data_IF_912825135536
#
_entry.id   IF_912825135536
#
_cell.length_a   1.000
_cell.length_b   1.000
_cell.length_c   1.000
_cell.angle_alpha   90.00
_cell.angle_beta   90.00
_cell.angle_gamma   90.00
#
_symmetry.space_group_name_H-M   'P 1'
#
loop_
_entity.id
_entity.type
_entity.pdbx_description
1 polymer ?
#
# COMPACT_ATOMS: atom_id res chain seq x y z
N UNK A 1 15.29 37.31 25.08
CA UNK A 1 15.82 36.31 23.92
C UNK A 1 14.66 35.87 23.70
N UNK A 2 14.77 36.00 22.04
CA UNK A 2 13.50 35.13 21.29
C UNK A 2 13.43 33.98 21.69
N UNK A 3 12.56 33.44 21.84
CA UNK A 3 12.31 31.77 21.68
C UNK A 3 11.88 32.14 20.68
N UNK A 4 12.34 31.55 19.35
CA UNK A 4 12.23 30.74 17.96
C UNK A 4 10.93 29.78 18.10
N UNK A 5 9.92 30.82 17.03
CA UNK A 5 8.14 29.55 17.11
C UNK A 5 9.28 28.29 16.92
N UNK A 6 9.20 27.33 17.72
CA UNK A 6 9.29 25.65 18.06
C UNK A 6 8.01 25.45 17.15
N UNK A 7 8.44 24.91 15.55
CA UNK A 7 7.63 24.22 15.18
C UNK A 7 7.04 22.47 16.06
N UNK A 8 5.30 22.31 16.55
CA UNK A 8 5.00 21.33 17.28
C UNK A 8 5.01 20.13 16.38
N UNK A 9 6.65 19.47 15.83
CA UNK A 9 6.81 18.72 14.93
C UNK A 9 5.93 17.36 15.16
N UNK A 10 5.27 17.05 16.46
CA UNK A 10 4.50 15.88 17.26
C UNK A 10 3.13 16.30 16.85
N UNK A 11 2.30 17.34 16.92
CA UNK A 11 0.70 17.62 16.28
C UNK A 11 1.21 17.75 14.62
N UNK A 12 2.17 18.22 13.78
CA UNK A 12 2.19 18.04 12.62
C UNK A 12 1.78 16.51 12.56
N UNK A 13 2.99 15.74 12.99
CA UNK A 13 2.69 14.21 12.52
C UNK A 13 1.24 13.58 12.93
N UNK A 14 0.72 14.07 13.55
CA UNK A 14 -0.95 13.72 14.28
C UNK A 14 -1.39 13.60 12.96
N UNK A 15 -1.69 15.35 13.04
CA UNK A 15 -2.52 15.72 11.56
C UNK A 15 -1.93 14.64 10.60
N UNK A 16 -0.64 14.71 10.08
CA UNK A 16 -0.25 14.11 9.25
C UNK A 16 -1.09 12.26 9.09
N UNK A 17 -1.36 11.89 9.95
CA UNK A 17 -1.90 10.74 10.41
C UNK A 17 -3.76 10.61 10.14
N UNK A 18 -3.97 11.75 10.49
CA UNK A 18 -5.47 12.73 10.11
C UNK A 18 -5.76 12.31 8.45
N UNK A 19 -4.83 13.06 7.83
CA UNK A 19 -5.14 13.01 6.28
C UNK A 19 -5.06 11.27 6.02
N UNK A 20 -4.00 10.45 6.54
CA UNK A 20 -4.46 8.99 5.92
C UNK A 20 -5.40 8.13 6.41
N UNK A 21 -6.22 8.77 7.56
CA UNK A 21 -7.46 8.37 7.95
C UNK A 21 -8.58 9.18 7.51
N UNK A 22 -8.15 10.36 6.69
CA UNK A 22 -9.25 11.02 5.75
C UNK A 22 -9.31 10.40 3.92
N UNK A 23 -8.42 9.72 3.84
CA UNK A 23 -7.87 8.62 2.66
C UNK A 23 -8.50 7.30 2.57
N UNK A 24 -9.22 6.74 3.94
CA UNK A 24 -9.22 5.61 4.37
C UNK A 24 -10.26 4.85 3.09
N UNK A 25 -10.80 3.87 2.03
CA UNK A 25 -11.51 3.01 1.58
C UNK A 25 -12.08 1.94 2.44
N UNK A 26 -13.50 1.83 1.71
CA UNK A 26 -13.86 0.28 2.73
C UNK A 26 -14.68 0.61 4.28
N UNK A 27 -14.98 -0.04 4.66
CA UNK A 27 -15.61 -0.12 5.94
C UNK A 27 -14.47 0.55 7.24
N UNK A 28 -14.62 1.55 7.70
CA UNK A 28 -14.72 2.87 8.90
C UNK A 28 -14.41 2.06 9.94
N UNK A 29 -13.57 2.27 10.79
CA UNK A 29 -13.03 1.30 11.84
C UNK A 29 -14.24 2.78 13.26
N UNK A 30 -14.81 1.83 14.34
CA UNK A 30 -15.37 2.65 15.20
C UNK A 30 -14.51 3.61 15.65
N UNK A 31 -13.58 3.71 15.93
CA UNK A 31 -12.78 4.71 16.54
C UNK A 31 -12.11 5.32 15.55
N UNK A 32 -12.25 5.90 14.39
CA UNK A 32 -12.60 6.61 12.94
C UNK A 32 -12.29 7.77 13.84
N UNK A 33 -11.15 8.95 13.46
CA UNK A 33 -11.55 10.18 14.13
C UNK A 33 -11.77 11.10 13.02
N UNK A 34 -11.74 11.08 11.82
CA UNK A 34 -12.06 12.10 10.84
C UNK A 34 -13.48 11.79 10.52
N UNK A 35 -14.48 12.26 11.21
CA UNK A 35 -15.85 11.87 11.43
C UNK A 35 -17.05 12.09 10.03
N UNK A 36 -16.67 12.77 9.34
CA UNK A 36 -16.63 13.66 8.15
C UNK A 36 -16.76 12.40 7.19
N UNK A 37 -15.91 11.65 6.98
CA UNK A 37 -16.07 10.43 6.32
C UNK A 37 -16.73 9.37 6.46
N UNK A 38 -17.97 8.86 5.86
CA UNK A 38 -18.08 7.41 5.89
C UNK A 38 -17.48 6.24 4.91
N UNK A 39 -18.50 4.84 5.44
CA UNK A 39 -18.03 3.64 4.36
C UNK A 39 -18.33 3.95 3.23
N UNK A 40 -17.41 3.62 2.42
CA UNK A 40 -17.18 3.41 0.67
C UNK A 40 -16.53 2.60 0.02
N UNK A 41 -17.34 2.04 -1.16
CA UNK A 41 -16.38 1.13 -1.45
C UNK A 41 -16.58 -0.16 -1.25
N UNK A 42 -17.90 -0.22 -1.16
CA UNK A 42 -18.40 -1.96 0.11
C UNK A 42 -18.05 -2.86 -0.93
N UNK A 43 -18.22 -2.58 -2.34
CA UNK A 43 -18.63 -3.35 -3.15
C UNK A 43 -17.38 -4.19 -4.15
N UNK A 44 -16.17 -3.63 -3.88
CA UNK A 44 -14.51 -3.35 -4.30
C UNK A 44 -14.55 -4.97 -4.22
N UNK A 45 -14.77 -5.87 -5.23
CA UNK A 45 -14.52 -7.22 -5.22
C UNK A 45 -13.60 -7.41 -6.35
N UNK A 46 -12.61 -8.89 -6.53
CA UNK A 46 -12.05 -9.38 -7.51
C UNK A 46 -12.87 -10.49 -8.29
N UNK A 47 -11.90 -10.70 -8.91
CA UNK A 47 -12.64 -11.53 -10.50
C UNK A 47 -14.12 -12.90 -9.79
N UNK A 48 -13.75 -13.48 -8.67
CA UNK A 48 -14.07 -14.39 -7.75
C UNK A 48 -14.63 -13.91 -7.01
N UNK A 49 -15.52 -12.74 -6.72
CA UNK A 49 -15.31 -12.54 -5.48
C UNK A 49 -14.79 -12.26 -4.04
N UNK A 50 -13.74 -12.61 -4.39
CA UNK A 50 -12.57 -11.77 -3.07
C UNK A 50 -12.96 -10.73 -2.74
N UNK A 51 -12.75 -10.39 -1.23
CA UNK A 51 -13.13 -9.27 -0.75
C UNK A 51 -11.88 -8.24 -1.19
N UNK A 52 -11.73 -6.82 -1.87
CA UNK A 52 -10.66 -5.19 -1.96
C UNK A 52 -10.88 -4.70 -1.08
N UNK A 53 -12.44 -4.97 -0.45
CA UNK A 53 -12.01 -3.43 0.63
C UNK A 53 -11.21 -3.03 1.20
N UNK A 54 -11.45 -1.70 1.81
CA UNK A 54 -10.33 -1.53 2.21
C UNK A 54 -9.14 -0.10 1.32
N UNK A 55 -7.76 -0.31 2.11
CA UNK A 55 -6.67 0.76 1.63
C UNK A 55 -7.30 1.71 1.31
N UNK A 56 -5.84 3.01 0.86
CA UNK A 56 -6.26 3.97 0.93
C UNK A 56 -6.77 4.68 -0.36
N UNK A 57 -7.56 5.38 -0.91
CA UNK A 57 -7.67 6.29 -2.26
C UNK A 57 -6.39 7.08 -2.50
N UNK A 58 -5.93 7.43 -3.45
CA UNK A 58 -4.97 8.10 -4.16
C UNK A 58 -4.55 9.32 -3.89
N UNK A 59 -5.71 9.84 -4.39
CA UNK A 59 -5.44 11.45 -3.80
C UNK A 59 -6.80 11.98 -3.49
N UNK A 60 -7.20 13.17 -4.54
CA UNK A 60 -8.37 13.43 -4.36
C UNK A 60 -10.00 12.63 -4.95
N UNK A 61 -9.26 11.90 -5.68
CA UNK A 61 -9.99 10.72 -6.05
C UNK A 61 -10.45 9.51 -5.72
N UNK A 62 -11.37 8.67 -6.05
CA UNK A 62 -11.26 7.28 -5.51
C UNK A 62 -11.30 5.99 -6.33
N UNK A 63 -9.64 6.22 -7.03
CA UNK A 63 -8.96 5.52 -7.63
C UNK A 63 -8.25 4.74 -6.55
N UNK A 64 -7.60 3.75 -6.00
CA UNK A 64 -6.90 2.75 -5.60
C UNK A 64 -6.09 2.56 -6.45
N UNK A 65 -4.84 3.04 -6.79
CA UNK A 65 -3.31 3.09 -7.32
C UNK A 65 -2.33 2.06 -6.63
N UNK A 66 -2.14 1.10 -6.66
CA UNK A 66 -1.60 0.01 -6.34
C UNK A 66 0.04 0.57 -6.25
N UNK A 67 0.75 1.48 -7.06
CA UNK A 67 1.71 1.67 -7.22
C UNK A 67 2.28 2.90 -5.90
N UNK A 68 1.32 4.11 -5.92
CA UNK A 68 1.56 4.81 -5.15
C UNK A 68 1.25 4.24 -3.71
N UNK A 69 0.44 3.77 -3.45
CA UNK A 69 -0.33 2.98 -2.43
C UNK A 69 0.90 2.52 -1.78
N UNK A 70 2.33 0.99 -2.55
CA UNK A 70 2.80 0.72 -1.79
C UNK A 70 3.99 1.45 -1.32
N UNK A 71 3.89 2.17 -2.48
CA UNK A 71 5.47 2.77 -1.80
C UNK A 71 4.85 3.77 -0.56
N UNK A 72 3.59 4.56 -0.54
CA UNK A 72 3.05 5.22 1.23
C UNK A 72 3.11 3.95 2.07
N UNK A 73 2.71 2.81 2.14
CA UNK A 73 2.46 2.02 2.86
C UNK A 73 4.39 1.56 3.44
N UNK A 74 5.37 1.33 2.30
CA UNK A 74 6.53 0.78 3.02
C UNK A 74 7.32 2.28 3.70
N UNK A 75 6.96 3.70 3.06
CA UNK A 75 7.24 4.78 3.84
C UNK A 75 6.81 5.10 5.29
N UNK A 76 5.49 4.16 5.27
CA UNK A 76 4.71 4.66 6.84
C UNK A 76 5.34 3.46 7.46
N UNK A 77 6.05 2.46 7.45
CA UNK A 77 6.63 1.44 8.09
C UNK A 77 8.32 1.75 8.32
N UNK A 78 9.44 2.42 7.53
CA UNK A 78 10.31 3.39 7.77
C UNK A 78 10.28 3.80 8.73
N UNK A 79 8.89 4.80 9.02
CA UNK A 79 8.64 5.94 9.57
C UNK A 79 9.28 5.41 11.25
N UNK A 80 7.75 3.82 11.33
CA UNK A 80 8.00 3.38 13.11
C UNK A 80 9.62 2.50 13.12
N UNK A 81 10.12 2.11 11.80
CA UNK A 81 11.29 1.00 12.02
C UNK A 81 12.72 2.18 12.30
N UNK A 82 12.96 3.07 11.30
CA UNK A 82 14.28 3.73 11.56
C UNK A 82 13.93 5.43 13.09
N UNK A 83 12.50 5.63 13.08
CA UNK A 83 12.26 6.79 13.96
C UNK A 83 11.45 6.36 15.18
N UNK A 84 11.59 5.04 15.94
CA UNK A 84 10.91 5.06 16.64
C UNK A 84 10.78 5.74 17.88
N UNK A 85 12.01 6.22 18.50
CA UNK A 85 12.01 7.48 19.16
C UNK A 85 10.79 8.84 18.75
N UNK A 86 11.42 9.15 17.52
CA UNK A 86 10.26 10.44 17.26
C UNK A 86 9.01 10.02 16.89
N UNK A 87 8.37 8.50 16.64
CA UNK A 87 6.72 8.38 16.56
C UNK A 87 6.79 7.81 18.10
N UNK A 88 7.53 7.62 19.40
CA UNK A 88 7.13 7.78 20.78
C UNK A 88 7.25 8.35 21.56
N UNK A 89 8.05 9.81 21.32
CA UNK A 89 8.22 11.72 21.55
C UNK A 89 6.43 11.90 21.17
N UNK A 90 5.95 11.93 20.18
CA UNK A 90 5.45 12.23 19.81
C UNK A 90 4.06 11.72 20.08
N UNK A 91 3.94 11.18 20.82
CA UNK A 91 2.69 10.12 21.44
C UNK A 91 1.98 9.92 20.09
N UNK A 92 2.36 9.68 19.20
CA UNK A 92 1.54 9.20 17.59
C UNK A 92 1.63 7.80 17.72
N UNK A 93 2.09 7.19 18.39
CA UNK A 93 2.67 5.44 18.01
C UNK A 93 1.57 4.54 17.69
N UNK A 94 0.13 5.44 18.73
CA UNK A 94 -1.10 3.82 17.71
C UNK A 94 -1.55 4.76 16.67
N UNK A 95 -1.12 5.89 16.07
CA UNK A 95 -1.72 5.98 15.04
C UNK A 95 -1.08 5.76 13.64
N UNK A 96 0.54 5.72 13.96
CA UNK A 96 1.84 5.39 13.05
C UNK A 96 1.05 3.31 13.17
N UNK A 97 1.10 2.85 13.30
CA UNK A 97 1.11 1.46 13.04
C UNK A 97 -0.39 1.17 12.48
N UNK A 98 -1.48 2.10 13.09
CA UNK A 98 -2.62 1.72 12.32
C UNK A 98 -3.17 2.32 11.01
N UNK A 99 -2.10 3.31 10.58
CA UNK A 99 -1.74 3.76 9.22
C UNK A 99 -1.11 3.03 8.27
N UNK A 100 -0.30 2.70 9.13
CA UNK A 100 0.71 1.33 8.40
C UNK A 100 -0.39 -0.04 8.38
N UNK A 101 -1.18 -0.40 9.33
CA UNK A 101 -1.64 -1.61 9.30
C UNK A 101 -3.42 -1.75 8.16
N UNK A 102 -3.59 -0.37 8.23
CA UNK A 102 -4.36 -0.33 6.99
C UNK A 102 -4.56 -0.28 6.01
N UNK A 103 -3.36 0.13 5.12
CA UNK A 103 -2.71 -0.21 4.26
C UNK A 103 -2.09 -1.57 3.37
N UNK A 104 -1.26 -2.18 5.07
CA UNK A 104 -0.84 -3.43 4.71
C UNK A 104 -2.18 -4.43 4.24
N UNK A 105 -2.91 -4.27 5.86
CA UNK A 105 -4.23 -5.20 5.52
C UNK A 105 -5.00 -5.45 4.03
N UNK A 106 -5.05 -4.59 3.28
CA UNK A 106 -5.65 -4.30 2.09
C UNK A 106 -4.37 -5.01 1.34
N UNK A 107 -3.28 -4.45 1.33
CA UNK A 107 -2.21 -4.99 0.59
C UNK A 107 -2.57 -6.62 0.29
N UNK A 108 -2.60 -7.39 1.58
CA UNK A 108 -2.41 -8.85 1.83
C UNK A 108 -3.66 -9.42 1.09
N UNK A 109 -4.94 -8.82 0.89
CA UNK A 109 -5.69 -9.08 0.33
C UNK A 109 -5.88 -9.10 -1.25
N UNK A 110 -5.01 -7.99 -2.13
CA UNK A 110 -4.19 -8.13 -3.00
C UNK A 110 -3.92 -9.14 -4.25
N UNK A 111 -3.40 -10.16 -3.27
CA UNK A 111 -2.61 -11.44 -3.36
C UNK A 111 -3.60 -12.33 -3.65
N UNK A 112 -3.71 -13.14 -4.80
CA UNK A 112 -5.92 -13.63 -4.90
C UNK A 112 -4.46 -15.00 -5.43
N UNK A 113 -3.88 -15.13 -5.48
CA UNK A 113 -2.59 -16.63 -5.88
C UNK A 113 -1.06 -16.07 -6.69
N UNK A 114 -0.71 -17.24 -6.53
CA UNK A 114 1.08 -17.40 -7.34
C UNK A 114 0.92 -16.34 -8.17
N UNK A 115 0.13 -16.52 -9.14
CA UNK A 115 0.08 -15.89 -10.75
C UNK A 115 -0.87 -14.97 -10.42
N UNK A 116 -1.83 -14.58 -9.76
CA UNK A 116 -2.50 -13.25 -10.12
C UNK A 116 -2.46 -12.48 -8.48
N UNK A 117 -2.03 -11.39 -9.44
CA UNK A 117 -1.83 -9.70 -8.26
C UNK A 117 -3.16 -9.00 -8.84
N UNK A 118 -3.38 -8.00 -7.89
CA UNK A 118 -4.39 -7.42 -7.91
C UNK A 118 -3.98 -5.86 -8.35
N UNK A 119 -3.06 -5.28 -9.58
CA UNK A 119 -2.88 -3.82 -9.51
C UNK A 119 -3.34 -2.39 -9.29
N UNK A 120 -4.74 -2.78 -9.48
CA UNK A 120 -5.85 -1.24 -9.61
C UNK A 120 -7.06 -1.77 -9.16
N UNK A 121 -7.54 -0.75 -8.16
CA UNK A 121 -9.08 -0.78 -8.16
C UNK A 121 -9.60 0.58 -8.82
N UNK A 122 -10.74 0.59 -9.54
CA UNK A 122 -11.12 1.85 -9.93
C UNK A 122 -10.08 1.99 -11.43
N UNK A 123 -11.01 3.03 -12.14
CA UNK A 123 -10.14 3.15 -13.81
C UNK A 123 -10.65 4.69 -13.10
N UNK A 124 -9.67 5.76 -13.46
CA UNK A 124 -8.83 6.92 -13.51
C UNK A 124 -9.69 7.82 -14.15
N UNK A 125 -9.85 7.61 -15.53
CA UNK A 125 -10.68 8.33 -16.56
C UNK A 125 -12.31 8.19 -15.72
N UNK A 126 -12.64 7.34 -15.30
CA UNK A 126 -14.37 6.57 -14.95
C UNK A 126 -14.58 7.48 -13.71
N UNK A 127 -13.42 7.44 -12.46
CA UNK A 127 -13.46 8.01 -11.62
C UNK A 127 -13.32 9.54 -11.07
N UNK A 128 -12.71 10.24 -11.99
CA UNK A 128 -12.32 11.55 -12.33
C UNK A 128 -13.64 12.53 -13.00
N UNK A 129 -14.37 11.86 -13.68
CA UNK A 129 -15.11 12.36 -14.55
C UNK A 129 -16.47 12.60 -12.80
N UNK A 130 -16.23 12.36 -11.58
CA UNK A 130 -17.16 12.02 -10.56
C UNK A 130 -16.80 13.29 -9.89
N UNK A 131 -17.72 14.23 -9.84
CA UNK A 131 -17.32 14.83 -7.93
C UNK A 131 -18.67 14.67 -7.38
N UNK A 132 -17.79 13.91 -6.39
CA UNK A 132 -19.55 13.48 -4.90
C UNK A 132 -18.52 12.58 -4.08
N UNK A 133 -18.96 12.83 -3.03
CA UNK A 133 -18.45 12.15 -2.05
C UNK A 133 -18.19 10.52 -2.07
N UNK A 134 -16.97 9.87 -1.28
CA UNK A 134 -16.74 8.68 -2.01
C UNK A 134 -18.03 7.68 -1.33
N UNK A 135 -18.83 8.03 -0.86
CA UNK A 135 -20.05 6.96 -0.22
C UNK A 135 -20.89 6.98 -1.02
N UNK A 136 -21.29 7.99 -2.25
CA UNK A 136 -22.15 7.91 -3.46
C UNK A 136 -21.77 7.91 -4.40
N UNK A 137 -20.23 6.87 -4.42
CA UNK A 137 -19.72 6.47 -5.85
C UNK A 137 -21.14 5.10 -6.37
N UNK A 138 -21.47 5.04 -7.24
CA UNK A 138 -22.38 3.51 -7.14
C UNK A 138 -21.56 2.70 -8.54
N UNK A 139 -21.02 3.70 -9.64
CA UNK A 139 -20.34 2.69 -10.35
C UNK A 139 -19.63 1.73 -10.48
N UNK A 140 -19.57 0.97 -10.99
CA UNK A 140 -18.67 -0.50 -11.30
C UNK A 140 -17.52 -0.05 -11.20
N UNK A 141 -16.61 -0.61 -10.07
CA UNK A 141 -14.99 0.22 -10.01
C UNK A 141 -14.43 -1.08 -10.33
N UNK A 142 -14.05 -1.14 -11.62
CA UNK A 142 -13.34 -1.98 -12.07
C UNK A 142 -11.90 -2.68 -11.69
N UNK A 143 -11.77 -4.08 -11.26
CA UNK A 143 -10.39 -4.57 -11.24
C UNK A 143 -9.20 -5.20 -12.37
N UNK A 144 -8.11 -4.68 -11.58
CA UNK A 144 -7.37 -4.66 -12.57
C UNK A 144 -6.45 -5.88 -11.77
N UNK A 145 -5.95 -7.06 -12.95
CA UNK A 145 -5.29 -8.49 -12.66
C UNK A 145 -4.02 -8.82 -12.93
N UNK A 146 -2.73 -8.28 -12.31
CA UNK A 146 -1.52 -8.91 -13.27
C UNK A 146 -1.10 -10.36 -13.10
N UNK A 147 -0.99 -11.17 -14.18
CA UNK A 147 -1.02 -12.18 -14.87
C UNK A 147 0.09 -12.63 -15.41
N UNK A 148 0.73 -13.69 -15.98
CA UNK A 148 2.08 -14.17 -16.35
C UNK A 148 1.91 -13.39 -17.42
N UNK A 149 0.57 -13.51 -18.57
CA UNK A 149 0.76 -12.76 -19.75
C UNK A 149 0.53 -11.35 -19.89
N UNK A 150 0.14 -10.66 -18.62
CA UNK A 150 0.17 -9.56 -18.50
C UNK A 150 0.94 -9.17 -17.38
N UNK A 151 2.13 -8.88 -17.22
CA UNK A 151 3.11 -8.76 -15.95
C UNK A 151 2.88 -7.36 -15.44
N UNK A 152 3.26 -6.91 -14.24
CA UNK A 152 3.60 -5.89 -14.04
C UNK A 152 4.60 -6.15 -12.42
N UNK A 153 5.96 -6.11 -12.61
CA UNK A 153 6.95 -6.33 -11.69
C UNK A 153 7.41 -4.89 -11.26
N UNK A 154 7.13 -3.73 -11.29
CA UNK A 154 7.22 -2.88 -10.77
C UNK A 154 5.99 -2.75 -9.28
N UNK A 155 4.85 -2.80 -10.03
CA UNK A 155 3.80 -2.93 -8.57
C UNK A 155 3.52 -3.83 -7.68
N UNK A 156 4.14 -5.21 -8.24
CA UNK A 156 3.81 -6.09 -7.65
C UNK A 156 5.30 -6.50 -6.27
N UNK A 157 6.67 -5.91 -6.82
CA UNK A 157 7.65 -5.50 -6.07
C UNK A 157 7.79 -4.91 -5.37
N UNK A 158 6.81 -3.54 -5.46
CA UNK A 158 6.40 -2.38 -4.44
C UNK A 158 5.75 -3.09 -3.58
N UNK A 159 4.81 -3.39 -3.99
CA UNK A 159 4.14 -4.59 -2.62
C UNK A 159 4.29 -5.45 -1.87
N UNK A 160 5.35 -5.84 -2.75
CA UNK A 160 6.16 -6.49 -1.97
C UNK A 160 7.03 -6.59 -1.15
N UNK A 161 8.09 -5.39 -1.49
CA UNK A 161 8.56 -4.10 -0.58
C UNK A 161 7.49 -3.48 0.39
N UNK A 162 6.60 -3.50 0.51
CA UNK A 162 5.40 -2.94 1.34
C UNK A 162 5.11 -3.66 2.26
N UNK A 163 4.82 -4.76 2.27
CA UNK A 163 4.19 -6.12 2.73
C UNK A 163 5.38 -6.29 3.87
N UNK A 164 6.68 -6.45 3.53
CA UNK A 164 8.21 -7.12 4.00
C UNK A 164 8.58 -6.00 4.94
N UNK A 165 8.30 -4.81 4.84
CA UNK A 165 8.52 -3.82 5.77
C UNK A 165 7.74 -3.59 6.66
N UNK A 166 6.48 -4.22 6.26
CA UNK A 166 5.23 -4.23 7.43
C UNK A 166 5.58 -5.02 8.71
N UNK A 167 6.18 -6.02 7.87
CA UNK A 167 6.83 -7.92 8.41
C UNK A 167 7.50 -6.97 9.53
N UNK A 168 8.78 -6.09 9.26
CA UNK A 168 9.59 -5.51 10.33
C UNK A 168 8.45 -4.76 11.15
N UNK A 169 8.36 -4.26 11.05
CA UNK A 169 7.40 -2.85 11.79
C UNK A 169 6.22 -3.78 12.81
N UNK A 170 5.84 -4.74 12.67
CA UNK A 170 5.00 -5.86 13.15
C UNK A 170 5.81 -6.74 13.98
N UNK A 171 6.93 -7.25 13.89
CA UNK A 171 7.91 -7.83 14.07
C UNK A 171 7.53 -8.27 15.79
N UNK A 172 7.65 -7.72 15.97
CA UNK A 172 7.52 -7.39 17.80
C UNK A 172 6.36 -7.51 18.74
N UNK A 173 5.51 -7.01 18.13
CA UNK A 173 4.00 -6.63 17.98
C UNK A 173 3.13 -7.39 17.76
N UNK A 174 2.79 -8.11 16.82
CA UNK A 174 2.01 -9.02 16.12
C UNK A 174 2.64 -10.02 15.27
N UNK A 175 3.77 -10.85 15.79
CA UNK A 175 4.24 -11.90 15.60
C UNK A 175 3.72 -12.71 14.32
N UNK A 176 2.24 -12.57 14.51
CA UNK A 176 1.57 -13.84 13.60
C UNK A 176 1.07 -13.25 11.99
N UNK A 177 0.73 -11.39 12.06
CA UNK A 177 0.40 -10.76 11.51
C UNK A 177 1.87 -10.58 10.44
N UNK A 178 2.93 -10.06 10.86
CA UNK A 178 4.08 -10.41 10.50
C UNK A 178 4.84 -11.54 9.53
N UNK A 179 4.58 -12.58 10.55
CA UNK A 179 4.82 -13.75 9.53
C UNK A 179 3.39 -14.13 8.14
N UNK A 180 2.27 -13.75 8.16
CA UNK A 180 1.31 -13.30 7.15
C UNK A 180 1.60 -12.43 6.49
N UNK A 181 2.45 -11.09 6.19
CA UNK A 181 3.11 -10.27 5.43
C UNK A 181 4.20 -10.62 4.76
N UNK A 182 4.94 -11.41 5.64
CA UNK A 182 5.98 -12.44 4.81
C UNK A 182 5.84 -13.38 3.87
N UNK A 183 4.77 -14.44 3.98
CA UNK A 183 4.65 -14.37 3.35
C UNK A 183 3.96 -14.43 1.82
N UNK A 184 2.64 -13.53 1.91
CA UNK A 184 2.36 -12.76 0.82
C UNK A 184 3.38 -11.72 0.09
N UNK A 185 4.68 -11.70 0.44
CA UNK A 185 5.66 -10.33 -0.13
C UNK A 185 6.26 -11.54 -0.58
N UNK A 186 6.30 -12.34 -0.28
CA UNK A 186 7.42 -13.65 -1.52
C UNK A 186 6.71 -13.81 -2.52
N UNK A 187 5.03 -14.30 -2.37
CA UNK A 187 4.51 -14.24 -3.60
C UNK A 187 4.47 -13.51 -4.46
N UNK A 188 4.56 -12.06 -3.74
CA UNK A 188 4.40 -10.66 -4.88
C UNK A 188 5.45 -10.68 -5.62
N UNK A 189 6.92 -10.78 -4.55
CA UNK A 189 8.20 -11.05 -5.07
C UNK A 189 8.39 -11.88 -6.47
N UNK A 190 8.60 -13.01 -6.06
CA UNK A 190 8.60 -14.22 -7.08
C UNK A 190 7.71 -13.93 -8.29
N UNK A 191 6.56 -13.57 -8.27
CA UNK A 191 5.87 -13.36 -9.13
C UNK A 191 6.66 -12.18 -10.18
N UNK A 192 6.77 -11.14 -9.29
CA UNK A 192 7.44 -9.60 -10.21
C UNK A 192 8.79 -10.24 -10.68
N UNK A 193 9.26 -11.54 -9.94
CA UNK A 193 11.02 -11.56 -10.95
C UNK A 193 10.77 -12.54 -11.35
N UNK A 194 9.77 -13.42 -11.42
CA UNK A 194 9.59 -14.37 -12.74
C UNK A 194 8.99 -13.53 -13.99
N UNK A 195 7.92 -13.20 -13.75
CA UNK A 195 7.23 -12.58 -14.89
C UNK A 195 6.95 -10.95 -15.42
N UNK A 196 8.83 -10.86 -15.92
CA UNK A 196 9.19 -9.10 -16.50
C UNK A 196 8.16 -8.69 -17.02
N UNK A 197 7.70 -7.17 -16.27
CA UNK A 197 7.00 -6.34 -17.35
C UNK A 197 6.53 -5.28 -16.46
N UNK A 198 5.87 -3.98 -17.39
CA UNK A 198 5.80 -2.98 -16.80
C UNK A 198 4.23 -3.25 -16.36
N UNK A 199 3.73 -2.42 -15.44
CA UNK A 199 2.16 -3.07 -14.77
C UNK A 199 1.24 -2.00 -16.16
N UNK A 200 1.90 -0.91 -16.52
CA UNK A 200 0.95 0.06 -17.02
C UNK A 200 0.82 -0.32 -18.51
N UNK A 201 1.26 -1.87 -19.17
CA UNK A 201 1.64 -1.79 -20.86
C UNK A 201 0.31 -2.99 -21.22
N UNK A 202 0.41 -3.89 -19.96
CA UNK A 202 -0.34 -5.23 -20.17
C UNK A 202 -1.43 -4.97 -18.79
N UNK A 203 -1.53 -4.86 -17.72
CA UNK A 203 -1.84 -5.63 -16.55
C UNK A 203 -2.72 -4.32 -16.32
N UNK A 204 -2.32 -2.86 -16.17
CA UNK A 204 -3.06 -1.59 -16.03
C UNK A 204 -3.04 -0.56 -16.38
N UNK A 205 -3.50 -0.74 -18.13
CA UNK A 205 -2.88 0.51 -19.17
C UNK A 205 -3.30 1.66 -19.02
N UNK A 206 -4.78 1.65 -18.34
CA UNK A 206 -5.04 3.47 -17.35
C UNK A 206 -4.18 3.68 -16.48
N UNK A 207 -3.57 3.43 -15.75
CA UNK A 207 -2.14 3.24 -15.40
C UNK A 207 -1.05 4.09 -15.70
N UNK A 208 -1.06 4.46 -17.25
CA UNK A 208 0.16 4.87 -17.80
C UNK A 208 -0.25 6.67 -18.19
N UNK A 209 -1.81 6.59 -18.03
CA UNK A 209 -1.67 8.17 -17.52
C UNK A 209 -2.04 8.79 -16.62
N UNK A 210 -1.75 8.13 -15.35
CA UNK A 210 -1.71 8.26 -13.65
C UNK A 210 -0.29 7.92 -12.84
N UNK A 211 0.12 6.84 -12.99
CA UNK A 211 1.27 6.48 -12.28
C UNK A 211 2.15 5.12 -13.29
N UNK A 212 2.61 5.77 -14.35
CA UNK A 212 3.46 5.18 -15.43
C UNK A 212 4.15 4.91 -14.50
N UNK A 213 4.66 3.36 -14.79
CA UNK A 213 6.46 3.36 -14.07
C UNK A 213 7.63 3.57 -15.02
N UNK A 214 8.26 4.25 -14.74
CA UNK A 214 9.85 4.15 -15.77
C UNK A 214 11.13 3.16 -15.40
N UNK A 215 10.56 2.45 -14.22
CA UNK A 215 12.06 1.25 -14.21
C UNK A 215 11.11 -0.20 -13.44
N UNK A 216 11.30 -0.98 -13.13
CA UNK A 216 10.78 -1.97 -12.14
C UNK A 216 12.22 -2.84 -11.62
N UNK A 217 13.81 -2.32 -11.65
CA UNK A 217 14.83 -3.11 -11.50
C UNK A 217 14.81 -2.19 -10.11
N UNK A 218 14.54 -1.23 -9.86
CA UNK A 218 14.73 -0.41 -8.72
C UNK A 218 13.17 -0.82 -7.60
N UNK A 219 12.15 -0.77 -8.44
CA UNK A 219 11.12 -2.02 -7.36
C UNK A 219 11.90 -3.47 -7.16
N UNK A 220 12.36 -3.97 -7.66
CA UNK A 220 12.76 -5.11 -7.38
C UNK A 220 13.70 -5.44 -6.27
N UNK A 221 14.83 -4.79 -6.62
CA UNK A 221 15.87 -4.27 -5.49
C UNK A 221 15.42 -4.32 -4.42
N UNK A 222 14.31 -3.01 -4.32
CA UNK A 222 13.70 -2.66 -3.27
C UNK A 222 12.85 -4.11 -2.47
N UNK A 223 11.67 -4.41 -3.23
CA UNK A 223 11.11 -5.74 -2.50
C UNK A 223 12.34 -6.20 -2.25
N UNK A 224 13.02 -7.40 -2.32
CA UNK A 224 14.26 -8.09 -1.91
C UNK A 224 15.28 -7.60 -0.97
N UNK A 225 15.35 -6.43 -1.05
CA UNK A 225 16.10 -5.64 0.56
C UNK A 225 15.62 -5.70 1.69
N UNK A 226 13.98 -5.54 1.64
CA UNK A 226 12.81 -5.57 2.42
C UNK A 226 12.70 -7.20 3.14
N UNK A 227 12.79 -7.77 2.23
CA UNK A 227 12.36 -8.96 2.10
C UNK A 227 13.74 -10.04 2.73
N UNK A 228 14.87 -9.53 2.29
CA UNK A 228 15.84 -9.96 3.21
C UNK A 228 15.89 -9.46 4.46
N UNK A 229 15.73 -8.20 4.51
CA UNK A 229 15.69 -7.91 6.14
C UNK A 229 14.74 -8.24 6.53
N UNK A 230 13.62 -9.00 6.31
CA UNK A 230 12.28 -9.23 6.93
C UNK A 230 12.87 -10.69 7.25
N UNK A 231 13.70 -11.40 6.44
CA UNK A 231 13.75 -13.02 6.58
C UNK A 231 14.86 -13.60 6.93
N UNK A 232 15.91 -12.79 6.11
CA UNK A 232 17.58 -12.97 6.38
C UNK A 232 18.04 -14.15 5.56
N UNK A 233 16.86 -14.61 4.41
CA UNK A 233 17.42 -14.99 3.43
C UNK A 233 18.34 -14.78 2.30
N UNK A 234 19.17 -15.06 2.21
CA UNK A 234 20.48 -14.93 1.38
C UNK A 234 20.18 -14.53 -0.16
N UNK A 235 19.34 -15.20 -0.57
CA UNK A 235 18.86 -15.05 -2.00
C UNK A 235 18.24 -13.40 -2.00
N UNK A 236 17.65 -13.05 -1.68
CA UNK A 236 17.33 -11.86 -1.60
C UNK A 236 18.22 -10.59 -1.86
N UNK A 237 19.18 -10.74 -1.17
CA UNK A 237 20.55 -9.73 -1.62
C UNK A 237 20.87 -10.04 -2.73
N UNK A 238 21.08 -11.41 -2.89
CA UNK A 238 21.67 -11.61 -4.37
C UNK A 238 20.81 -11.18 -5.45
N UNK A 239 19.53 -10.81 -5.55
CA UNK A 239 18.85 -10.22 -5.95
C UNK A 239 18.81 -9.08 -6.33
N UNK A 240 18.51 -8.35 -5.22
CA UNK A 240 19.24 -7.14 -5.16
C UNK A 240 20.29 -6.38 -6.15
N UNK A 241 21.12 -7.19 -6.23
CA UNK A 241 22.48 -6.99 -6.72
C UNK A 241 22.19 -6.60 -7.80
N UNK A 242 21.42 -7.35 -8.73
CA UNK A 242 21.28 -7.44 -9.60
C UNK A 242 20.82 -6.20 -10.68
#
# INVERSE_FOLDING_TARGET
MAMGNAFAYGEVLGLSYLFYEAQRSGKLPADQRVKWRGDSALQDRGPEGQDLTGGYYDAADYVKFHMPLAFTVSLLAVAVIEFPKGVADSGQSRQAYQALRWGSDYLLKTVLGEDRIVGQVGEGKVDHNLWRRAEDVTEKRRVFVCTPDKPGSDVAAAMAGALAAAAVAFQGRDPGYSKQCIAKARTLYDFANKFRGYYHVKCVPDAADFYKSKSFHDDLAWGALWLKRATGEGRYLEDAKR
#
